data_IF_137421256460
#
_entry.id   IF_137421256460
#
_cell.length_a   1.000
_cell.length_b   1.000
_cell.length_c   1.000
_cell.angle_alpha   90.00
_cell.angle_beta   90.00
_cell.angle_gamma   90.00
#
_symmetry.space_group_name_H-M   'P 1'
#
loop_
_entity.id
_entity.type
_entity.pdbx_description
1 polymer ?
#
# COMPACT_ATOMS: atom_id res chain seq x y z
N UNK A 1 0.37 9.56 25.08
CA UNK A 1 1.69 10.49 24.93
C UNK A 1 1.00 11.70 23.69
N UNK A 2 1.84 12.49 24.09
CA UNK A 2 1.45 13.99 23.22
C UNK A 2 2.53 14.38 22.64
N UNK A 3 2.15 15.23 21.43
CA UNK A 3 3.19 15.22 20.53
C UNK A 3 2.17 16.28 19.29
N UNK A 4 2.96 17.15 18.82
CA UNK A 4 2.71 17.85 17.92
C UNK A 4 2.45 17.50 16.26
N UNK A 5 1.62 17.65 16.03
CA UNK A 5 1.49 17.30 14.35
C UNK A 5 1.80 18.40 14.15
N UNK A 6 2.65 18.63 12.51
CA UNK A 6 2.91 19.04 11.61
C UNK A 6 2.10 18.98 10.26
N UNK A 7 1.00 20.39 10.04
CA UNK A 7 -0.22 19.51 8.80
C UNK A 7 0.96 20.42 7.56
N UNK A 8 1.49 19.52 7.14
CA UNK A 8 2.44 19.75 5.52
C UNK A 8 1.61 20.06 4.61
N UNK A 9 0.20 19.91 4.75
CA UNK A 9 -0.47 20.17 3.06
C UNK A 9 -0.77 21.27 3.78
N UNK A 10 -1.41 22.02 4.87
CA UNK A 10 -1.58 23.83 5.17
C UNK A 10 -0.56 24.17 5.14
N UNK A 11 0.79 23.74 5.13
CA UNK A 11 1.83 24.46 5.05
C UNK A 11 2.10 25.02 3.80
N UNK A 12 1.66 23.40 3.06
CA UNK A 12 2.15 23.74 1.43
C UNK A 12 1.08 24.90 0.71
N UNK A 13 -0.18 24.99 1.26
CA UNK A 13 -1.18 25.62 0.92
C UNK A 13 -0.75 27.32 1.15
N UNK A 14 -0.58 27.19 2.23
CA UNK A 14 0.48 28.82 3.10
C UNK A 14 1.20 29.52 1.77
N UNK A 15 2.27 28.28 1.44
CA UNK A 15 3.56 29.06 1.28
C UNK A 15 3.29 29.04 -0.70
N UNK A 16 1.99 28.32 -0.88
CA UNK A 16 1.62 28.17 -2.35
C UNK A 16 1.04 29.55 -2.55
N UNK A 17 0.44 30.37 -1.29
CA UNK A 17 -0.22 31.80 -1.44
C UNK A 17 0.50 32.51 -0.81
N UNK A 18 1.70 32.48 -0.72
CA UNK A 18 3.12 33.54 -0.22
C UNK A 18 2.49 34.27 1.27
N UNK A 19 1.71 33.50 1.99
CA UNK A 19 1.67 33.88 3.43
C UNK A 19 2.28 32.70 4.12
N UNK A 20 2.96 33.48 5.20
CA UNK A 20 3.51 32.98 6.24
C UNK A 20 2.83 32.40 7.33
N UNK A 21 2.61 31.07 8.17
CA UNK A 21 2.00 30.69 8.87
C UNK A 21 1.67 31.13 10.25
N UNK A 22 0.76 31.77 11.08
CA UNK A 22 1.36 32.19 12.48
C UNK A 22 1.51 31.22 13.08
N UNK A 23 1.83 31.07 14.32
CA UNK A 23 2.38 30.39 15.37
C UNK A 23 1.38 29.21 15.32
N UNK A 24 1.50 28.17 15.78
CA UNK A 24 0.15 27.18 15.90
C UNK A 24 -0.84 26.83 14.81
N UNK A 25 -0.69 26.93 14.14
CA UNK A 25 -1.76 27.52 13.31
C UNK A 25 -1.23 25.90 11.65
N UNK A 26 -0.06 25.70 11.95
CA UNK A 26 0.42 24.21 10.90
C UNK A 26 0.52 23.45 12.43
N UNK A 27 0.62 23.83 13.55
CA UNK A 27 1.25 23.16 14.83
C UNK A 27 0.07 22.37 15.42
N UNK A 28 -0.64 21.52 15.24
CA UNK A 28 -1.68 20.40 15.68
C UNK A 28 -1.28 19.70 16.85
N UNK A 29 -1.39 20.20 18.24
CA UNK A 29 -1.09 19.14 19.15
C UNK A 29 -2.34 18.04 19.08
N UNK A 30 -1.40 16.98 19.55
CA UNK A 30 -2.18 15.73 19.11
C UNK A 30 -2.06 14.80 20.41
N UNK A 31 -2.90 14.15 21.27
CA UNK A 31 -2.63 13.32 22.14
C UNK A 31 -2.82 12.00 21.99
N UNK A 32 -1.88 11.03 21.48
CA UNK A 32 -2.35 9.83 21.06
C UNK A 32 -2.39 8.49 22.61
N UNK A 33 -3.07 7.63 22.64
CA UNK A 33 -3.58 6.90 23.69
C UNK A 33 -3.50 5.56 22.76
N UNK A 34 -2.01 4.62 23.28
CA UNK A 34 -1.96 3.68 23.29
C UNK A 34 -3.25 2.47 24.13
N UNK A 35 -3.19 2.00 23.46
CA UNK A 35 -4.47 0.81 24.03
C UNK A 35 -3.38 -0.59 23.62
N UNK A 36 -3.84 -1.89 24.65
CA UNK A 36 -3.33 -2.84 23.99
C UNK A 36 -4.65 -3.16 22.80
N UNK A 37 -3.90 -4.39 21.88
CA UNK A 37 -4.68 -5.13 20.85
C UNK A 37 -5.90 -5.59 21.77
N UNK A 38 -6.98 -5.25 20.74
CA UNK A 38 -8.10 -5.79 21.55
C UNK A 38 -8.33 -7.57 21.55
N UNK A 39 -7.64 -8.29 21.04
CA UNK A 39 -7.41 -9.60 21.26
C UNK A 39 -6.58 -9.72 22.48
N UNK A 40 -6.10 -8.86 23.28
CA UNK A 40 -5.11 -8.64 24.37
C UNK A 40 -5.82 -7.87 25.35
N UNK A 41 -6.83 -7.30 25.28
CA UNK A 41 -7.56 -6.30 26.37
C UNK A 41 -7.85 -7.13 27.24
N UNK A 42 -7.88 -8.75 27.80
CA UNK A 42 -8.33 -9.05 29.30
C UNK A 42 -6.69 -9.43 29.64
N UNK A 43 -5.38 -9.34 29.27
CA UNK A 43 -4.68 -9.26 29.93
C UNK A 43 -4.10 -8.58 30.53
N UNK A 44 -3.52 -8.67 32.09
CA UNK A 44 -2.84 -7.79 32.83
C UNK A 44 -1.96 -7.09 31.93
N UNK A 45 -1.30 -5.91 32.44
CA UNK A 45 0.07 -4.96 32.08
C UNK A 45 1.15 -5.93 31.59
N UNK A 46 1.64 -6.69 32.97
CA UNK A 46 2.73 -7.47 32.82
C UNK A 46 3.12 -8.22 32.36
N UNK A 47 1.89 -8.97 31.65
CA UNK A 47 1.52 -10.30 30.55
C UNK A 47 1.55 -9.67 29.28
N UNK A 48 1.13 -8.80 29.17
CA UNK A 48 0.83 -8.10 27.79
C UNK A 48 2.47 -7.66 27.31
N UNK A 49 3.07 -6.84 28.28
CA UNK A 49 4.53 -6.55 28.16
C UNK A 49 5.35 -7.44 27.83
N UNK A 50 5.38 -8.59 28.56
CA UNK A 50 5.87 -9.99 27.90
C UNK A 50 5.80 -10.84 27.07
N UNK A 51 4.40 -10.66 26.78
CA UNK A 51 3.93 -11.13 25.31
C UNK A 51 4.70 -10.43 24.02
N UNK A 52 4.50 -9.23 24.37
CA UNK A 52 5.48 -8.01 23.35
C UNK A 52 6.78 -8.08 23.61
N UNK A 53 7.20 -8.28 24.38
CA UNK A 53 8.87 -8.11 24.44
C UNK A 53 9.45 -9.79 23.83
N UNK A 54 8.38 -10.93 23.76
CA UNK A 54 8.71 -12.05 23.42
C UNK A 54 8.69 -12.09 21.77
N UNK A 55 7.56 -11.06 21.33
CA UNK A 55 7.65 -11.40 20.02
C UNK A 55 8.49 -10.18 19.49
N UNK A 56 8.70 -9.09 19.53
CA UNK A 56 9.75 -8.78 19.23
C UNK A 56 11.16 -9.23 19.22
N UNK A 57 11.40 -9.70 19.92
CA UNK A 57 12.80 -10.31 20.24
C UNK A 57 12.85 -11.60 18.97
N UNK A 58 11.53 -12.40 19.10
CA UNK A 58 11.84 -13.34 17.86
C UNK A 58 11.85 -12.65 16.46
N UNK A 59 11.03 -11.65 15.99
CA UNK A 59 11.47 -10.45 15.19
C UNK A 59 13.12 -10.52 14.76
N UNK A 60 13.21 -9.78 15.99
CA UNK A 60 14.99 -9.80 15.79
C UNK A 60 15.56 -10.73 15.21
N UNK A 61 15.52 -11.96 16.05
CA UNK A 61 16.32 -12.74 15.95
C UNK A 61 16.05 -13.51 14.30
N UNK A 62 14.94 -13.39 14.29
CA UNK A 62 14.53 -14.44 12.55
C UNK A 62 15.32 -13.04 11.61
N UNK A 63 15.09 -11.94 11.68
CA UNK A 63 15.64 -10.65 10.51
C UNK A 63 17.10 -10.44 10.51
N UNK A 64 17.96 -11.08 11.79
CA UNK A 64 19.08 -11.53 11.89
C UNK A 64 19.85 -12.42 11.40
N UNK A 65 19.22 -13.34 11.30
CA UNK A 65 19.49 -14.57 10.72
C UNK A 65 19.39 -14.65 8.79
N UNK A 66 18.32 -13.86 8.72
CA UNK A 66 18.34 -13.61 6.83
C UNK A 66 19.05 -12.73 6.79
N UNK A 67 19.34 -11.79 7.50
CA UNK A 67 20.75 -10.93 7.06
C UNK A 67 22.25 -11.46 6.95
N UNK A 68 22.50 -12.52 8.28
CA UNK A 68 23.65 -13.38 8.11
C UNK A 68 23.54 -14.15 6.70
N UNK A 69 22.34 -14.97 6.29
CA UNK A 69 22.19 -15.70 5.07
C UNK A 69 22.32 -14.79 4.03
N UNK A 70 21.66 -13.59 3.85
CA UNK A 70 21.74 -12.49 2.83
C UNK A 70 23.01 -11.46 2.89
N UNK A 71 24.39 -11.60 3.40
CA UNK A 71 25.22 -11.41 3.76
C UNK A 71 25.12 -9.53 3.42
N UNK A 72 23.95 -8.92 4.28
CA UNK A 72 23.53 -7.69 4.26
C UNK A 72 23.69 -7.13 5.55
N UNK A 73 24.27 -6.02 5.97
CA UNK A 73 24.20 -5.41 7.05
C UNK A 73 23.30 -4.37 7.35
N UNK A 74 22.51 -3.74 8.17
CA UNK A 74 21.74 -2.80 8.60
C UNK A 74 22.38 -1.50 8.03
N UNK A 75 21.87 -0.41 7.46
CA UNK A 75 23.01 0.98 7.41
C UNK A 75 23.44 1.79 8.61
N UNK A 76 22.81 1.39 9.32
CA UNK A 76 22.62 2.09 11.16
C UNK A 76 21.98 3.41 10.76
N UNK A 77 22.06 3.97 12.32
CA UNK A 77 20.95 5.17 12.65
C UNK A 77 21.79 5.93 12.00
N UNK A 78 23.21 6.24 12.17
CA UNK A 78 23.77 7.89 11.33
C UNK A 78 23.62 7.69 10.15
N UNK A 79 23.98 6.55 9.24
CA UNK A 79 23.69 6.90 7.73
C UNK A 79 22.39 6.95 7.49
N UNK A 80 21.60 6.62 8.21
CA UNK A 80 19.75 6.94 7.91
C UNK A 80 19.87 8.27 8.37
N UNK A 81 20.54 8.95 9.41
CA UNK A 81 20.07 10.59 9.86
C UNK A 81 20.81 11.57 8.74
N UNK A 82 21.73 11.22 7.84
CA UNK A 82 22.72 11.76 7.11
C UNK A 82 22.22 11.87 5.39
N UNK A 83 21.28 10.80 5.91
CA UNK A 83 20.21 10.69 4.05
C UNK A 83 19.27 11.91 4.44
N UNK A 84 19.12 12.79 3.08
CA UNK A 84 18.11 13.63 2.92
C UNK A 84 16.75 13.09 2.48
N UNK A 85 15.24 13.00 3.35
CA UNK A 85 14.19 12.37 2.69
C UNK A 85 13.93 13.22 1.51
N UNK A 86 14.15 14.24 0.98
CA UNK A 86 13.49 15.03 -0.22
C UNK A 86 14.71 14.52 -1.48
N UNK A 87 15.90 14.08 -1.25
CA UNK A 87 16.57 13.62 -2.33
C UNK A 87 16.11 13.34 -3.67
N UNK A 88 15.48 13.36 -4.57
CA UNK A 88 15.68 13.17 -5.74
C UNK A 88 16.89 12.29 -6.71
N UNK A 89 16.03 10.95 -6.59
CA UNK A 89 17.19 10.92 -8.14
C UNK A 89 17.96 11.45 -9.07
N UNK A 90 18.79 11.34 -9.50
CA UNK A 90 19.51 12.21 -10.66
C UNK A 90 19.12 11.58 -12.26
N UNK A 91 18.93 10.06 -11.89
CA UNK A 91 18.01 9.81 -13.08
C UNK A 91 16.60 9.33 -12.68
N UNK A 92 15.58 9.67 -13.30
CA UNK A 92 14.29 8.89 -13.30
C UNK A 92 14.24 8.06 -14.46
N UNK A 93 13.59 7.13 -14.24
CA UNK A 93 13.13 6.16 -15.53
C UNK A 93 11.62 6.70 -16.02
N UNK A 94 12.16 6.88 -17.21
CA UNK A 94 10.94 7.57 -18.37
C UNK A 94 10.05 6.63 -18.86
N UNK A 95 10.20 5.15 -18.90
CA UNK A 95 9.44 4.19 -19.05
C UNK A 95 8.01 4.18 -18.49
N UNK A 96 7.09 3.82 -19.63
CA UNK A 96 5.75 3.61 -18.93
C UNK A 96 5.36 2.62 -18.41
N UNK A 97 4.75 2.99 -16.93
CA UNK A 97 4.13 1.87 -15.63
C UNK A 97 4.25 0.34 -16.26
N UNK A 98 4.33 -0.53 -15.70
CA UNK A 98 3.86 -1.87 -16.41
C UNK A 98 2.59 -1.82 -16.06
N UNK A 99 1.56 -2.57 -17.19
CA UNK A 99 0.56 -3.32 -16.81
C UNK A 99 -0.01 -3.68 -15.84
N UNK A 100 1.19 -4.39 -15.20
CA UNK A 100 1.16 -5.36 -14.08
C UNK A 100 2.53 -5.42 -13.34
N UNK A 101 2.01 -4.85 -12.14
CA UNK A 101 3.53 -5.30 -11.21
C UNK A 101 3.60 -6.77 -11.14
N UNK A 102 4.75 -7.24 -10.82
CA UNK A 102 5.38 -8.38 -10.74
C UNK A 102 6.29 -8.59 -10.60
N UNK A 103 7.18 -9.58 -9.46
CA UNK A 103 8.00 -9.94 -8.50
C UNK A 103 9.15 -10.47 -9.77
N UNK A 104 8.53 -10.98 -10.65
CA UNK A 104 9.39 -11.37 -12.18
C UNK A 104 9.10 -11.14 -13.59
N UNK A 105 9.98 -10.66 -14.44
CA UNK A 105 9.38 -10.94 -16.08
C UNK A 105 8.76 -12.29 -16.38
N UNK A 106 8.68 -13.32 -15.99
CA UNK A 106 8.13 -14.71 -16.25
C UNK A 106 7.15 -14.34 -15.47
N UNK A 107 6.26 -14.04 -14.48
CA UNK A 107 4.96 -14.07 -13.80
C UNK A 107 4.22 -12.65 -14.53
N UNK A 108 4.76 -11.89 -14.72
CA UNK A 108 4.60 -10.46 -15.62
C UNK A 108 4.06 -10.97 -17.04
N UNK A 109 4.95 -12.12 -17.78
CA UNK A 109 4.31 -12.92 -18.72
C UNK A 109 3.26 -13.73 -18.59
N UNK A 110 3.23 -15.09 -17.51
CA UNK A 110 2.11 -15.81 -17.59
C UNK A 110 0.32 -14.85 -17.30
N UNK A 111 1.21 -13.47 -16.28
CA UNK A 111 -0.57 -12.45 -16.35
C UNK A 111 -0.93 -12.23 -17.78
N UNK A 112 -0.04 -11.49 -18.42
CA UNK A 112 -0.25 -11.15 -19.46
C UNK A 112 -1.02 -12.22 -20.64
N UNK A 113 -0.66 -13.24 -20.91
CA UNK A 113 -1.36 -14.49 -21.33
C UNK A 113 -2.61 -14.80 -20.60
N UNK A 114 -2.68 -14.92 -19.36
CA UNK A 114 -3.62 -14.97 -18.63
C UNK A 114 -4.97 -14.05 -19.23
N UNK A 115 -4.56 -13.05 -18.91
CA UNK A 115 -5.58 -11.84 -19.43
C UNK A 115 -5.81 -11.90 -20.89
N UNK A 116 -5.31 -12.14 -21.61
CA UNK A 116 -5.49 -12.28 -23.22
C UNK A 116 -6.62 -13.50 -23.23
N UNK A 117 -6.24 -14.55 -22.67
CA UNK A 117 -7.49 -15.66 -22.32
C UNK A 117 -8.66 -15.29 -21.80
N UNK A 118 -8.83 -14.71 -20.41
CA UNK A 118 -9.88 -14.01 -19.90
C UNK A 118 -10.82 -12.79 -21.16
N UNK A 119 -9.73 -12.11 -21.54
CA UNK A 119 -10.37 -10.85 -22.41
C UNK A 119 -11.03 -11.43 -23.80
N UNK A 120 -10.04 -12.90 -24.40
CA UNK A 120 -11.09 -14.07 -25.47
C UNK A 120 -12.45 -14.57 -25.04
N UNK A 121 -12.26 -14.70 -23.85
CA UNK A 121 -13.36 -15.23 -23.35
C UNK A 121 -14.40 -13.95 -23.34
N UNK A 122 -14.53 -13.09 -22.33
CA UNK A 122 -15.12 -11.82 -22.07
C UNK A 122 -15.62 -11.24 -23.10
N UNK A 123 -14.77 -11.20 -24.42
CA UNK A 123 -14.96 -10.64 -25.80
C UNK A 123 -16.45 -11.48 -26.47
N UNK A 124 -16.09 -13.00 -26.64
CA UNK A 124 -16.79 -14.09 -26.89
C UNK A 124 -18.38 -14.18 -26.42
N UNK A 125 -18.31 -13.98 -24.94
CA UNK A 125 -19.83 -13.46 -23.94
C UNK A 125 -20.39 -12.35 -24.97
N UNK A 126 -19.65 -11.24 -24.48
CA UNK A 126 -19.90 -10.17 -25.01
C UNK A 126 -20.80 -9.75 -26.28
N UNK A 127 -20.14 -10.86 -27.64
CA UNK A 127 -21.00 -10.86 -29.08
C UNK A 127 -21.83 -11.67 -28.85
N UNK A 128 -22.14 -12.52 -28.00
CA UNK A 128 -23.15 -13.53 -27.89
C UNK A 128 -24.74 -12.64 -26.86
N UNK A 129 -24.17 -12.24 -26.34
CA UNK A 129 -25.15 -10.70 -25.87
C UNK A 129 -25.51 -10.39 -26.85
N UNK A 130 -24.72 -9.72 -27.52
CA UNK A 130 -25.05 -8.22 -28.68
C UNK A 130 -26.22 -9.24 -29.21
N UNK A 131 -25.81 -10.85 -29.67
CA UNK A 131 -26.74 -11.17 -30.56
C UNK A 131 -28.44 -11.37 -30.07
N UNK A 132 -28.42 -11.00 -28.53
CA UNK A 132 -29.11 -11.49 -27.72
C UNK A 132 -29.32 -12.71 -27.22
N UNK A 133 -28.01 -13.42 -26.97
CA UNK A 133 -28.25 -14.45 -26.00
C UNK A 133 -28.01 -13.98 -24.89
N UNK A 134 -29.22 -13.31 -23.93
CA UNK A 134 -29.29 -13.08 -22.40
C UNK A 134 -28.91 -13.87 -21.47
N UNK A 135 -28.92 -15.56 -21.41
CA UNK A 135 -27.96 -16.03 -20.74
C UNK A 135 -26.25 -16.57 -20.70
N UNK A 136 -26.42 -16.31 -21.54
CA UNK A 136 -24.26 -16.13 -21.83
C UNK A 136 -23.64 -15.88 -20.30
N UNK A 137 -23.01 -16.74 -20.07
CA UNK A 137 -22.05 -17.24 -19.17
C UNK A 137 -20.70 -16.11 -19.29
N UNK A 138 -20.19 -14.90 -18.44
CA UNK A 138 -19.12 -14.34 -18.35
C UNK A 138 -18.01 -14.86 -17.67
N UNK A 139 -16.71 -14.76 -18.53
CA UNK A 139 -15.57 -15.23 -17.02
C UNK A 139 -15.98 -15.15 -16.09
N UNK A 140 -14.91 -15.96 -14.98
CA UNK A 140 -15.23 -15.93 -13.70
C UNK A 140 -14.06 -14.16 -13.22
N UNK A 141 -15.06 -13.71 -12.33
CA UNK A 141 -14.28 -12.10 -11.75
C UNK A 141 -14.65 -10.79 -13.01
N UNK A 142 -15.52 -11.50 -13.73
CA UNK A 142 -16.29 -10.28 -14.61
C UNK A 142 -17.53 -10.34 -14.42
N UNK A 143 -18.25 -8.97 -15.20
CA UNK A 143 -19.48 -8.73 -14.88
C UNK A 143 -19.72 -8.31 -16.75
N UNK A 144 -21.47 -9.10 -17.16
CA UNK A 144 -21.83 -8.62 -18.36
C UNK A 144 -21.64 -6.72 -18.52
N UNK A 145 -21.49 -6.63 -19.49
CA UNK A 145 -22.05 -4.64 -19.76
C UNK A 145 -23.27 -4.86 -19.10
N UNK A 146 -23.54 -3.49 -18.89
CA UNK A 146 -25.06 -3.25 -18.74
C UNK A 146 -26.00 -3.03 -20.03
N UNK A 147 -26.94 -3.71 -19.78
CA UNK A 147 -28.24 -3.58 -20.62
C UNK A 147 -28.78 -2.59 -20.42
N UNK A 148 -29.39 -2.18 -21.69
CA UNK A 148 -30.22 -0.54 -21.75
C UNK A 148 -31.22 -0.71 -20.56
N UNK A 149 -31.37 0.14 -20.23
CA UNK A 149 -32.67 0.25 -18.96
C UNK A 149 -34.68 0.69 -19.54
N UNK A 150 -34.63 -0.58 -19.75
CA UNK A 150 -36.12 -0.76 -20.09
C UNK A 150 -36.99 -0.56 -18.95
N UNK A 151 -37.78 0.22 -18.42
CA UNK A 151 -38.90 0.82 -17.85
C UNK A 151 -40.08 -0.65 -17.49
N UNK A 152 -40.17 -0.83 -16.46
CA UNK A 152 -41.37 -2.21 -16.27
C UNK A 152 -42.70 -1.69 -16.37
#
# INVERSE_FOLDING_TARGET
MEGTWYDRTLARSLRLRRQAPKPGEVDIRQTVVLSPLPCWKHLAPEVYRSRVADLLRGMEEAAAAEREKMGIEPLGAEEILKQDPETRPEHLDRSPAPLAHAATKRVRRELREAYGWFLAAFREAADKLRKGDRDVAFPPGSFPPHLPFVPA
#
